data_IF_849774114655
#
_entry.id   IF_849774114655
#
_cell.length_a   1.000
_cell.length_b   1.000
_cell.length_c   1.000
_cell.angle_alpha   90.00
_cell.angle_beta   90.00
_cell.angle_gamma   90.00
#
_symmetry.space_group_name_H-M   'P 1'
#
loop_
_entity.id
_entity.type
_entity.pdbx_description
1 polymer ?
#
# COMPACT_ATOMS: atom_id res chain seq x y z
N UNK A 1 22.10 -18.61 -13.20
CA UNK A 1 20.96 -18.37 -14.38
C UNK A 1 19.69 -17.97 -14.48
N UNK A 2 19.45 -17.12 -14.72
CA UNK A 2 18.34 -15.97 -14.61
C UNK A 2 16.68 -16.62 -14.22
N UNK A 3 16.51 -15.79 -13.18
CA UNK A 3 15.19 -15.82 -12.85
C UNK A 3 14.26 -14.79 -13.80
N UNK A 4 13.52 -15.51 -14.69
CA UNK A 4 12.93 -15.00 -15.78
C UNK A 4 11.72 -14.29 -15.81
N UNK A 5 10.66 -14.42 -14.64
CA UNK A 5 9.63 -14.42 -14.73
C UNK A 5 8.86 -13.53 -14.64
N UNK A 6 8.97 -12.14 -15.02
CA UNK A 6 8.55 -11.11 -15.69
C UNK A 6 6.82 -11.44 -16.43
N UNK A 7 6.06 -10.87 -15.66
CA UNK A 7 4.59 -11.06 -16.07
C UNK A 7 4.13 -9.64 -16.87
N UNK A 8 3.71 -9.11 -17.72
CA UNK A 8 2.70 -8.01 -18.23
C UNK A 8 2.10 -7.99 -19.07
N UNK A 9 1.43 -6.86 -18.91
CA UNK A 9 0.02 -7.21 -19.29
C UNK A 9 -0.27 -5.58 -20.59
N UNK A 10 -0.26 -5.80 -21.54
CA UNK A 10 -0.36 -4.40 -22.57
C UNK A 10 -2.31 -4.21 -23.03
N UNK A 11 -2.63 -3.36 -22.69
CA UNK A 11 -3.72 -2.90 -23.09
C UNK A 11 -4.38 -1.35 -22.80
N UNK A 12 -4.95 -0.91 -23.55
CA UNK A 12 -5.83 0.24 -22.72
C UNK A 12 -6.46 0.54 -21.18
N UNK A 13 -6.21 1.25 -20.81
CA UNK A 13 -6.56 1.28 -19.20
C UNK A 13 -8.04 1.03 -19.13
N UNK A 14 -8.91 1.42 -20.05
CA UNK A 14 -10.22 1.42 -19.92
C UNK A 14 -10.88 0.58 -20.16
N UNK A 15 -9.94 -0.93 -21.17
CA UNK A 15 -10.28 -2.16 -21.42
C UNK A 15 -9.71 -2.98 -20.30
N UNK A 16 -8.69 -2.94 -19.04
CA UNK A 16 -8.52 -3.73 -18.21
C UNK A 16 -9.17 -3.63 -17.27
N UNK A 17 -9.85 -5.15 -16.65
CA UNK A 17 -10.91 -5.43 -16.06
C UNK A 17 -10.00 -5.62 -14.06
N UNK A 18 -9.15 -4.98 -14.25
CA UNK A 18 -8.12 -5.01 -13.40
C UNK A 18 -8.02 -6.65 -12.67
N UNK A 19 -7.83 -7.70 -13.71
CA UNK A 19 -7.85 -8.99 -13.16
C UNK A 19 -6.52 -9.40 -13.05
N UNK A 20 -5.78 -8.95 -13.79
CA UNK A 20 -3.79 -8.59 -13.74
C UNK A 20 -3.90 -8.53 -12.44
N UNK A 21 -4.02 -7.42 -11.74
CA UNK A 21 -3.59 -6.48 -11.04
C UNK A 21 -3.71 -7.10 -9.91
N UNK A 22 -5.27 -7.70 -9.64
CA UNK A 22 -5.71 -8.44 -8.62
C UNK A 22 -4.52 -9.70 -8.41
N UNK A 23 -4.22 -10.40 -9.50
CA UNK A 23 -3.94 -11.92 -9.54
C UNK A 23 -2.21 -11.41 -8.74
N UNK A 24 -1.88 -10.18 -9.46
CA UNK A 24 -0.37 -10.15 -9.34
C UNK A 24 -0.24 -9.74 -7.67
N UNK A 25 -0.93 -8.80 -7.10
CA UNK A 25 -0.87 -8.20 -5.48
C UNK A 25 -1.31 -9.23 -5.26
N UNK A 26 -2.03 -10.23 -5.35
CA UNK A 26 -2.49 -11.25 -4.08
C UNK A 26 -1.14 -12.38 -4.41
N UNK A 27 -0.60 -12.51 -4.86
CA UNK A 27 0.86 -13.66 -5.07
C UNK A 27 1.69 -12.89 -4.48
N UNK A 28 1.96 -11.85 -4.41
CA UNK A 28 2.97 -10.65 -3.50
C UNK A 28 2.80 -11.17 -1.93
N UNK A 29 3.90 -11.37 -0.99
CA UNK A 29 3.65 -11.18 0.44
C UNK A 29 3.11 -10.32 1.12
N UNK A 30 2.90 -10.43 1.65
CA UNK A 30 2.25 -9.10 2.67
C UNK A 30 3.44 -7.63 3.02
N UNK A 31 4.10 -8.47 3.23
CA UNK A 31 5.87 -7.17 3.78
C UNK A 31 5.58 -6.81 2.20
N UNK A 32 5.37 -7.26 0.91
CA UNK A 32 5.73 -6.86 -0.24
C UNK A 32 4.61 -5.49 -0.69
N UNK A 33 3.41 -6.06 -0.25
CA UNK A 33 2.36 -4.89 -0.32
C UNK A 33 2.22 -4.14 0.46
N UNK A 34 2.88 -4.24 1.27
CA UNK A 34 2.74 -3.21 2.33
C UNK A 34 4.02 -2.10 2.10
N UNK A 35 4.85 -2.04 1.44
CA UNK A 35 6.08 -1.76 1.01
C UNK A 35 6.13 -0.82 -0.24
N UNK A 36 5.45 -1.30 -0.79
CA UNK A 36 5.04 -0.53 -1.85
C UNK A 36 3.69 0.22 -1.59
N UNK A 37 3.16 0.23 -0.61
CA UNK A 37 1.36 0.94 -0.03
C UNK A 37 2.17 2.12 0.76
N UNK A 38 3.41 1.99 1.58
CA UNK A 38 4.33 2.78 1.84
C UNK A 38 5.30 3.54 0.94
N UNK A 39 5.70 3.50 -0.15
CA UNK A 39 6.24 3.98 -1.31
C UNK A 39 5.38 5.06 -2.03
N UNK A 40 4.22 4.51 -1.93
CA UNK A 40 3.05 5.24 -2.16
C UNK A 40 2.73 6.86 -1.61
N UNK A 41 2.58 6.51 -0.20
CA UNK A 41 2.40 7.26 1.01
C UNK A 41 3.63 8.20 1.31
N UNK A 42 4.72 7.96 1.05
CA UNK A 42 5.80 8.77 1.04
C UNK A 42 6.00 9.44 0.02
N UNK A 43 5.76 9.09 -1.04
CA UNK A 43 5.71 10.26 -2.82
C UNK A 43 4.93 10.97 -2.31
N UNK A 44 3.31 10.41 -2.14
CA UNK A 44 1.77 10.92 -1.75
C UNK A 44 2.89 12.89 -0.61
N UNK A 45 3.31 12.77 0.41
CA UNK A 45 3.60 13.42 1.26
C UNK A 45 4.53 13.87 0.75
N UNK A 46 5.82 13.56 -0.02
CA UNK A 46 6.79 14.98 -0.76
C UNK A 46 5.79 15.78 -1.54
N UNK A 47 5.35 15.20 -2.72
CA UNK A 47 4.18 15.48 -3.08
C UNK A 47 3.47 16.93 -2.93
N UNK A 48 3.25 17.00 -1.92
CA UNK A 48 2.48 17.53 -1.10
C UNK A 48 3.09 18.86 0.21
N UNK A 49 4.06 18.57 0.06
CA UNK A 49 5.55 19.07 1.05
C UNK A 49 5.18 19.01 2.28
N UNK A 50 4.72 17.76 2.39
CA UNK A 50 4.27 17.02 4.19
C UNK A 50 5.87 16.66 4.91
N UNK A 51 5.91 16.81 5.95
CA UNK A 51 7.20 16.41 6.54
C UNK A 51 7.20 15.40 6.55
N UNK A 52 8.23 14.40 5.68
CA UNK A 52 7.93 12.23 5.63
C UNK A 52 7.92 12.26 6.64
N UNK A 53 9.09 13.06 7.84
CA UNK A 53 9.54 11.97 9.09
C UNK A 53 8.18 12.09 10.23
N UNK A 54 7.23 12.90 10.07
CA UNK A 54 6.23 12.73 10.94
C UNK A 54 5.13 11.55 10.64
N UNK A 55 5.27 11.12 9.45
CA UNK A 55 4.41 10.06 9.22
C UNK A 55 4.77 8.58 10.14
N UNK A 56 3.29 9.03 10.53
CA UNK A 56 3.14 7.72 11.87
C UNK A 56 1.89 7.37 11.43
N UNK A 57 1.73 5.97 11.91
CA UNK A 57 0.74 5.48 12.19
C UNK A 57 -0.41 6.35 13.05
N UNK A 58 -1.40 7.58 12.77
CA UNK A 58 -1.91 8.30 13.72
C UNK A 58 -3.16 7.62 14.45
N UNK A 59 -2.99 6.92 15.54
CA UNK A 59 -3.97 6.49 16.30
C UNK A 59 -4.14 6.77 17.25
N UNK A 60 -5.89 6.99 17.30
CA UNK A 60 -6.43 7.33 18.64
C UNK A 60 -6.69 6.39 19.31
N UNK A 61 -5.87 6.22 20.71
CA UNK A 61 -6.41 5.48 21.94
C UNK A 61 -7.21 5.45 22.42
N UNK A 62 -8.51 5.13 22.49
CA UNK A 62 -9.79 5.73 23.51
C UNK A 62 -9.66 4.62 24.45
N UNK A 63 -9.43 4.37 25.75
CA UNK A 63 -9.55 3.65 26.94
C UNK A 63 -10.75 3.79 27.44
N UNK A 64 -11.88 2.80 28.01
CA UNK A 64 -12.83 2.78 28.23
C UNK A 64 -12.58 2.01 29.81
N UNK A 65 -12.92 3.10 30.80
CA UNK A 65 -13.28 2.42 32.14
C UNK A 65 -14.26 1.97 32.63
N UNK A 66 -14.58 1.32 33.78
CA UNK A 66 -15.78 1.20 34.31
C UNK A 66 -16.20 2.22 35.24
N UNK A 67 -17.28 2.57 35.43
CA UNK A 67 -17.40 4.20 36.08
C UNK A 67 -17.69 3.31 37.59
N UNK A 68 -16.79 3.20 38.57
CA UNK A 68 -17.41 3.21 39.91
C UNK A 68 -18.52 4.21 40.58
N UNK A 69 -19.16 3.34 40.61
CA UNK A 69 -20.96 4.20 41.32
C UNK A 69 -20.64 4.01 42.67
#
# INVERSE_FOLDING_TARGET
MQRTDFVERKGKISELDRSFDRRFWQAQPPTVRFNAAWELVVHYARVKGLDVRQLRLHRSVETFQRQQR
#
